data_IF_359604875332
#
_entry.id   IF_359604875332
#
_cell.length_a   1.000
_cell.length_b   1.000
_cell.length_c   1.000
_cell.angle_alpha   90.00
_cell.angle_beta   90.00
_cell.angle_gamma   90.00
#
_symmetry.space_group_name_H-M   'P 1'
#
loop_
_entity.id
_entity.type
_entity.pdbx_description
1 polymer ?
#
# COMPACT_ATOMS: atom_id res chain seq x y z
N UNK A 1 -6.61 9.62 14.44
CA UNK A 1 -5.48 9.08 13.27
C UNK A 1 -4.74 7.55 14.25
N UNK A 2 -5.22 6.31 13.02
CA UNK A 2 -4.64 5.46 13.81
C UNK A 2 -3.52 5.00 12.38
N UNK A 3 -2.56 4.36 12.80
CA UNK A 3 -1.46 3.42 11.77
C UNK A 3 -2.14 2.44 11.73
N UNK A 4 -2.53 1.63 10.19
CA UNK A 4 -2.37 0.14 10.41
C UNK A 4 -1.49 -0.61 9.60
N UNK A 5 -0.62 -1.57 9.47
CA UNK A 5 0.46 -2.16 9.18
C UNK A 5 0.28 -3.48 8.41
N UNK A 6 0.86 -3.20 7.12
CA UNK A 6 0.52 -4.73 6.17
C UNK A 6 2.30 -5.15 6.00
N UNK A 7 2.10 -6.45 6.79
CA UNK A 7 3.76 -6.81 6.64
C UNK A 7 3.78 -7.84 5.00
N UNK A 8 5.13 -7.27 4.72
CA UNK A 8 5.31 -8.21 3.42
C UNK A 8 6.44 -9.26 3.68
N UNK A 9 6.24 -10.74 3.60
CA UNK A 9 7.17 -11.72 3.39
C UNK A 9 6.93 -12.03 2.39
N UNK A 10 7.08 -13.56 2.82
CA UNK A 10 6.56 -14.56 1.55
C UNK A 10 5.01 -14.18 0.82
N UNK A 11 4.46 -13.49 1.60
CA UNK A 11 2.66 -13.19 1.46
C UNK A 11 2.72 -12.11 1.80
N UNK A 12 1.63 -10.76 1.47
CA UNK A 12 0.60 -10.23 2.35
C UNK A 12 -0.07 -10.67 3.45
N UNK A 13 0.21 -9.84 4.09
CA UNK A 13 -0.53 -9.98 5.53
C UNK A 13 -1.16 -8.74 6.41
N UNK A 14 -2.16 -7.92 7.01
CA UNK A 14 -3.48 -9.04 6.04
C UNK A 14 -4.12 -8.73 4.79
N UNK A 15 -4.43 -9.35 4.25
CA UNK A 15 -5.04 -9.65 3.08
C UNK A 15 -5.79 -8.97 2.40
N UNK A 16 -7.01 -8.60 3.71
CA UNK A 16 -7.89 -7.42 3.48
C UNK A 16 -7.95 -6.59 4.69
N UNK A 17 -7.80 -5.49 4.63
CA UNK A 17 -7.60 -5.01 5.84
C UNK A 17 -8.82 -3.45 5.69
N UNK A 18 -9.30 -3.07 6.99
CA UNK A 18 -10.42 -1.93 6.98
C UNK A 18 -10.60 -0.93 7.95
N UNK A 19 -9.71 0.41 7.41
CA UNK A 19 -9.64 1.86 8.14
C UNK A 19 -10.56 2.48 7.67
N UNK A 20 -10.26 2.94 8.58
CA UNK A 20 -11.06 4.44 8.37
C UNK A 20 -10.37 6.04 7.70
N UNK A 21 -11.39 6.67 7.18
CA UNK A 21 -10.94 8.51 6.66
C UNK A 21 -10.07 8.81 7.84
N UNK A 22 -8.75 9.51 7.39
CA UNK A 22 -7.80 9.59 8.35
C UNK A 22 -7.00 9.06 8.63
N UNK A 23 -6.74 7.61 8.56
CA UNK A 23 -5.91 6.19 8.75
C UNK A 23 -4.83 6.43 8.33
N UNK A 24 -4.23 5.77 8.73
CA UNK A 24 -2.63 5.67 8.05
C UNK A 24 -2.09 4.04 7.49
N UNK A 25 -2.32 4.16 6.08
CA UNK A 25 -1.84 2.44 6.07
C UNK A 25 -0.26 2.20 5.66
N UNK A 26 0.52 1.52 6.11
CA UNK A 26 2.24 1.16 5.82
C UNK A 26 2.43 -0.34 5.54
N UNK A 27 2.84 -0.31 4.66
CA UNK A 27 3.70 -1.61 4.26
C UNK A 27 4.95 -1.47 4.49
N UNK A 28 5.37 -2.89 5.04
CA UNK A 28 6.44 -2.92 5.38
C UNK A 28 6.94 -4.17 4.87
N UNK A 29 8.36 -3.87 4.42
CA UNK A 29 8.90 -4.71 3.67
C UNK A 29 10.13 -5.56 5.06
N UNK A 30 9.66 -6.53 5.48
CA UNK A 30 10.15 -7.59 6.18
C UNK A 30 11.24 -8.95 5.41
N UNK A 31 11.43 -8.96 4.38
CA UNK A 31 12.13 -9.37 3.34
C UNK A 31 13.21 -9.28 3.52
N UNK A 32 14.63 -9.70 3.17
CA UNK A 32 16.25 -9.19 2.58
C UNK A 32 16.08 -9.11 1.36
N UNK A 33 15.35 -9.01 0.83
CA UNK A 33 15.35 -8.78 -0.74
C UNK A 33 14.38 -7.18 -1.20
N UNK A 34 14.44 -5.94 -1.54
CA UNK A 34 13.77 -4.96 -2.36
C UNK A 34 12.26 -5.51 -2.86
N UNK A 35 11.17 -5.24 -2.49
CA UNK A 35 9.23 -5.61 -2.88
C UNK A 35 9.29 -4.27 -3.91
N UNK A 36 8.26 -4.29 -4.83
CA UNK A 36 7.56 -3.65 -5.64
C UNK A 36 6.13 -3.68 -4.98
N UNK A 37 5.43 -2.32 -4.35
CA UNK A 37 3.75 -2.44 -4.44
C UNK A 37 3.81 -1.78 -5.82
N UNK A 38 2.20 -2.42 -6.58
CA UNK A 38 1.78 -1.56 -7.71
C UNK A 38 -0.16 -1.36 -7.03
N UNK A 39 -0.36 -0.26 -7.10
CA UNK A 39 -2.23 0.10 -6.78
C UNK A 39 -2.76 -0.25 -8.08
N UNK A 40 -3.36 -1.30 -8.04
CA UNK A 40 -4.46 -0.69 -9.43
C UNK A 40 -5.67 -0.59 -9.14
N UNK A 41 -6.20 0.09 -8.23
CA UNK A 41 -7.26 1.21 -7.99
C UNK A 41 -6.78 2.54 -8.06
N UNK A 42 -7.38 3.34 -9.48
CA UNK A 42 -6.71 4.65 -9.32
C UNK A 42 -7.13 5.32 -8.22
N UNK A 43 -6.26 6.02 -7.21
CA UNK A 43 -6.40 6.74 -6.52
C UNK A 43 -5.79 8.29 -7.08
N UNK A 44 -7.06 9.09 -7.28
CA UNK A 44 -6.87 9.90 -7.50
C UNK A 44 -6.07 11.41 -6.46
N UNK A 45 -5.13 11.94 -6.72
CA UNK A 45 -4.15 12.97 -6.20
C UNK A 45 -5.04 13.13 -4.76
N UNK A 46 -6.14 13.59 -4.82
CA UNK A 46 -7.39 14.26 -3.64
C UNK A 46 -7.89 13.14 -3.24
N UNK A 47 -7.59 11.79 -2.90
CA UNK A 47 -8.19 10.74 -2.42
C UNK A 47 -7.09 10.55 -1.27
N UNK A 48 -5.74 10.76 -1.02
CA UNK A 48 -5.11 10.99 -0.03
C UNK A 48 -4.25 11.96 0.73
N UNK A 49 -4.34 12.07 2.28
CA UNK A 49 -3.59 13.44 2.68
C UNK A 49 -2.23 13.32 2.92
N UNK A 50 -1.72 11.98 3.02
CA UNK A 50 -0.33 12.28 3.40
C UNK A 50 -0.04 11.10 2.76
N UNK A 51 1.60 10.88 2.09
CA UNK A 51 2.47 9.77 1.35
C UNK A 51 3.81 9.52 1.86
N UNK A 52 4.09 8.70 1.77
CA UNK A 52 5.84 8.06 1.75
C UNK A 52 6.31 7.00 0.99
N UNK A 53 6.84 7.45 0.09
CA UNK A 53 7.49 6.61 -1.42
C UNK A 53 6.82 6.18 -2.36
N UNK A 54 5.63 6.48 -2.36
CA UNK A 54 4.47 6.89 -3.30
C UNK A 54 4.42 7.94 -4.10
N UNK A 55 5.55 9.27 -4.41
CA UNK A 55 5.67 10.42 -4.86
C UNK A 55 6.52 10.59 -5.77
N UNK A 56 6.60 10.90 -7.10
CA UNK A 56 7.69 11.27 -8.15
C UNK A 56 7.10 12.53 -8.74
N UNK A 57 7.91 13.82 -8.62
CA UNK A 57 7.03 15.01 -8.73
C UNK A 57 6.06 15.79 -9.12
N UNK A 58 5.77 15.76 -6.95
CA UNK A 58 4.41 16.18 -6.74
C UNK A 58 3.16 15.04 -7.04
N UNK A 59 3.50 14.26 -7.91
CA UNK A 59 2.37 12.86 -8.34
C UNK A 59 2.40 11.69 -7.65
N UNK A 60 0.99 11.80 -7.29
CA UNK A 60 1.04 10.17 -6.36
C UNK A 60 1.60 9.21 -7.53
N UNK A 61 2.52 8.49 -7.22
CA UNK A 61 2.55 6.95 -8.59
C UNK A 61 1.51 6.14 -8.04
N UNK A 62 1.10 5.01 -8.64
CA UNK A 62 0.29 3.84 -8.08
C UNK A 62 1.76 2.50 -7.79
N UNK A 63 2.95 3.42 -8.31
CA UNK A 63 3.84 2.15 -7.66
C UNK A 63 4.75 2.78 -6.64
N UNK A 64 5.33 1.84 -5.83
CA UNK A 64 6.51 1.86 -4.84
C UNK A 64 7.41 1.21 -4.52
N UNK A 65 8.83 1.31 -4.85
CA UNK A 65 9.39 0.18 -4.51
C UNK A 65 10.08 0.21 -2.72
N UNK A 66 10.19 -0.94 -2.26
CA UNK A 66 10.50 -0.68 -1.25
C UNK A 66 12.04 -1.48 -0.68
N UNK A 67 12.53 -0.74 -0.35
CA UNK A 67 13.88 -1.53 0.33
C UNK A 67 13.78 -2.87 1.23
N UNK A 68 14.41 -3.45 1.58
CA UNK A 68 15.04 -4.05 2.73
C UNK A 68 14.55 -3.12 3.95
N UNK A 69 13.84 -4.36 5.17
CA UNK A 69 13.40 -3.50 6.54
C UNK A 69 13.06 -1.99 6.49
N UNK A 70 12.01 -1.60 5.03
CA UNK A 70 12.03 -0.46 4.93
C UNK A 70 10.20 -0.58 4.51
N UNK A 71 9.64 1.04 4.97
CA UNK A 71 8.57 0.98 4.49
C UNK A 71 8.29 1.94 3.78
N UNK A 72 7.02 2.19 3.03
CA UNK A 72 5.76 3.33 2.31
C UNK A 72 4.67 2.84 3.06
N UNK A 73 3.93 4.52 3.13
CA UNK A 73 2.45 4.69 3.47
C UNK A 73 1.60 5.61 3.28
N UNK A 74 -0.11 5.40 2.82
CA UNK A 74 -0.76 6.35 2.43
C UNK A 74 -1.88 6.60 3.46
N UNK A 75 -1.81 8.10 3.67
CA UNK A 75 -3.04 8.31 4.57
C UNK A 75 -4.02 8.56 3.50
N UNK A 76 -5.45 7.68 4.07
CA UNK A 76 -6.72 8.40 3.10
C UNK A 76 -7.43 9.00 3.57
N UNK A 77 -7.42 9.96 2.42
CA UNK A 77 -8.28 11.34 2.76
C UNK A 77 -10.08 10.88 2.26
N UNK A 78 -10.78 9.75 1.67
CA UNK A 78 -11.67 9.89 1.01
C UNK A 78 -12.06 8.14 1.41
N UNK A 79 -13.48 7.90 1.90
CA UNK A 79 -14.01 6.54 1.87
C UNK A 79 -13.65 6.09 0.36
N UNK A 80 -13.70 4.39 0.33
CA UNK A 80 -13.50 3.84 -0.89
C UNK A 80 -12.91 2.66 -0.53
N UNK A 81 -12.10 1.83 -1.91
CA UNK A 81 -11.61 0.78 -2.05
C UNK A 81 -10.10 0.70 -3.16
N UNK A 82 -8.87 0.42 -2.07
CA UNK A 82 -7.96 -0.09 -2.61
C UNK A 82 -7.41 -1.42 -3.01
N UNK A 83 -6.95 -1.92 -4.51
CA UNK A 83 -6.47 -2.87 -4.81
C UNK A 83 -5.44 -2.89 -4.89
N UNK A 84 -4.38 -3.57 -4.70
CA UNK A 84 -2.83 -3.94 -4.68
C UNK A 84 -2.16 -5.45 -5.03
N UNK A 85 -0.87 -5.29 -5.67
CA UNK A 85 -0.59 -6.45 -5.89
C UNK A 85 0.75 -6.08 -5.01
N UNK A 86 1.42 -6.97 -4.85
CA UNK A 86 3.61 -6.74 -4.26
C UNK A 86 3.70 -8.20 -5.26
N UNK A 87 5.06 -7.04 -6.14
CA UNK A 87 6.31 -8.32 -6.57
C UNK A 87 7.35 -8.69 -5.44
N UNK A 88 7.24 -9.65 -5.26
CA UNK A 88 8.12 -10.08 -4.03
C UNK A 88 10.01 -10.14 -5.07
N UNK A 89 10.03 -10.48 -6.29
CA UNK A 89 11.20 -10.58 -7.17
C UNK A 89 11.11 -9.14 -8.36
N UNK A 90 11.83 -8.16 -8.57
CA UNK A 90 12.30 -7.71 -9.32
C UNK A 90 12.84 -8.22 -10.40
N UNK A 91 13.33 -9.08 -10.26
CA UNK A 91 13.69 -9.53 -11.45
C UNK A 91 12.99 -10.76 -12.83
N UNK A 92 11.87 -11.33 -11.85
CA UNK A 92 10.59 -12.02 -12.54
C UNK A 92 9.64 -11.47 -11.49
N UNK A 93 8.72 -10.46 -12.10
CA UNK A 93 7.57 -9.28 -10.92
C UNK A 93 6.25 -10.42 -11.58
N UNK A 94 6.57 -11.38 -12.68
CA UNK A 94 5.11 -12.10 -13.33
C UNK A 94 4.73 -13.14 -12.32
N UNK A 95 6.28 -13.89 -12.01
CA UNK A 95 5.89 -15.53 -10.97
C UNK A 95 5.84 -15.47 -9.81
N UNK A 96 6.27 -13.83 -9.26
CA UNK A 96 6.93 -13.41 -7.93
C UNK A 96 5.51 -12.72 -7.48
N UNK A 97 4.24 -12.26 -8.44
CA UNK A 97 3.45 -11.46 -7.96
C UNK A 97 2.66 -12.38 -6.55
N UNK A 98 2.00 -11.53 -5.78
CA UNK A 98 1.44 -11.78 -4.84
C UNK A 98 -0.16 -11.80 -4.98
N UNK A 99 -1.39 -12.55 -4.39
CA UNK A 99 -2.43 -12.58 -4.73
C UNK A 99 -2.98 -11.09 -4.07
N UNK A 100 -4.15 -10.77 -4.79
CA UNK A 100 -4.68 -9.06 -5.01
C UNK A 100 -5.24 -8.95 -3.07
N UNK A 101 -4.61 -7.88 -3.20
CA UNK A 101 -4.73 -7.42 -1.13
C UNK A 101 -5.94 -6.67 -1.81
N UNK A 102 -6.53 -6.11 -0.91
CA UNK A 102 -7.64 -5.36 -0.81
C UNK A 102 -7.52 -4.31 1.02
N UNK A 103 -7.75 -3.14 0.72
CA UNK A 103 -7.99 -1.77 1.82
C UNK A 103 -9.72 -1.54 1.42
N UNK A 104 -10.05 -1.82 2.94
CA UNK A 104 -11.75 -0.39 2.81
C UNK A 104 -11.19 0.95 3.48
N UNK A 105 -12.03 1.46 3.11
CA UNK A 105 -11.62 2.82 4.22
C UNK A 105 -13.21 3.78 4.22
N UNK A 106 -13.61 3.60 4.83
CA UNK A 106 -14.95 3.96 5.47
C UNK A 106 -14.93 5.08 6.14
N UNK A 107 -15.92 5.60 6.81
CA UNK A 107 -16.33 6.88 7.43
C UNK A 107 -16.32 6.16 8.99
N UNK A 108 -15.56 7.25 9.70
CA UNK A 108 -15.99 7.09 11.21
C UNK A 108 -17.15 7.02 11.71
N UNK A 109 -17.93 5.87 12.48
CA UNK A 109 -19.06 6.17 13.19
C UNK A 109 -18.84 6.94 13.74
N UNK A 110 -19.77 8.38 13.53
CA UNK A 110 -20.45 9.39 14.45
C UNK A 110 -20.77 8.82 16.08
#
# INVERSE_FOLDING_TARGET
MQTHYIRIQDTVSPQLLNVHVGDAVRWQNLRSEPVRISLLSQLSGSGVSCQTGFSHFGSLDDTATIPPNAYVSLCFARTGSIQYNVWLNLADPLRSMTSTAKIIVSARPT
#
